data_IF_503812212883
#
_entry.id   IF_503812212883
#
_cell.length_a   1.000
_cell.length_b   1.000
_cell.length_c   1.000
_cell.angle_alpha   90.00
_cell.angle_beta   90.00
_cell.angle_gamma   90.00
#
_symmetry.space_group_name_H-M   'P 1'
#
loop_
_entity.id
_entity.type
_entity.pdbx_description
1 polymer ?
#
# COMPACT_ATOMS: atom_id res chain seq x y z
N UNK A 1 2.38 -24.51 -25.87
CA UNK A 1 2.23 -24.16 -24.61
C UNK A 1 2.70 -23.08 -24.72
N UNK A 2 2.32 -21.98 -24.86
CA UNK A 2 3.28 -20.31 -24.85
C UNK A 2 3.76 -20.13 -23.78
N UNK A 3 5.60 -19.98 -24.33
CA UNK A 3 6.81 -19.52 -23.44
C UNK A 3 6.07 -17.80 -23.22
N UNK A 4 5.59 -17.89 -22.10
CA UNK A 4 5.56 -16.67 -21.85
C UNK A 4 6.77 -15.99 -21.85
N UNK A 5 7.20 -15.01 -22.66
CA UNK A 5 8.70 -14.18 -22.20
C UNK A 5 8.63 -13.66 -21.23
N UNK A 6 9.64 -14.34 -20.19
CA UNK A 6 9.70 -13.97 -18.70
C UNK A 6 10.47 -12.50 -19.07
N UNK A 7 9.98 -11.57 -18.92
CA UNK A 7 9.70 -10.03 -18.54
C UNK A 7 11.27 -9.78 -17.71
N UNK A 8 11.87 -8.91 -18.43
CA UNK A 8 13.62 -8.54 -17.09
C UNK A 8 12.62 -8.09 -16.24
N UNK A 9 13.09 -8.15 -14.93
CA UNK A 9 13.21 -7.79 -13.36
C UNK A 9 13.13 -6.33 -13.34
N UNK A 10 13.65 -5.00 -14.44
CA UNK A 10 13.27 -3.73 -14.64
C UNK A 10 11.92 -3.58 -14.83
N UNK A 11 11.52 -4.43 -15.99
CA UNK A 11 9.76 -4.13 -16.55
C UNK A 11 8.92 -4.83 -15.75
N UNK A 12 9.26 -5.78 -15.08
CA UNK A 12 8.42 -6.27 -13.81
C UNK A 12 8.29 -5.30 -12.58
N UNK A 13 9.39 -4.80 -12.12
CA UNK A 13 9.71 -3.73 -10.88
C UNK A 13 8.77 -3.00 -11.21
N UNK A 14 8.71 -2.42 -12.19
CA UNK A 14 7.66 -0.77 -12.95
C UNK A 14 6.65 -1.41 -12.92
N UNK A 15 5.75 -2.32 -13.53
CA UNK A 15 4.37 -2.88 -13.70
C UNK A 15 4.13 -3.09 -12.01
N UNK A 16 5.05 -3.64 -11.15
CA UNK A 16 4.69 -3.96 -9.45
C UNK A 16 4.37 -2.19 -9.03
N UNK A 17 5.09 -1.56 -9.32
CA UNK A 17 5.26 -0.10 -8.81
C UNK A 17 3.80 0.25 -8.83
N UNK A 18 3.58 0.42 -10.43
CA UNK A 18 1.98 0.80 -11.09
C UNK A 18 0.87 -0.17 -10.54
N UNK A 19 1.43 -1.60 -10.41
CA UNK A 19 -0.04 -2.43 -10.14
C UNK A 19 -0.19 -1.72 -8.16
N UNK A 20 0.69 -1.42 -7.41
CA UNK A 20 0.54 -0.80 -5.87
C UNK A 20 -0.35 0.43 -5.99
N UNK A 21 -0.11 1.33 -6.90
CA UNK A 21 -1.25 2.42 -6.46
C UNK A 21 -2.43 1.96 -7.27
N UNK A 22 -2.61 1.21 -7.92
CA UNK A 22 -4.04 0.93 -8.59
C UNK A 22 -4.97 -0.07 -6.86
N UNK A 23 -3.79 -1.44 -6.70
CA UNK A 23 -4.32 -2.18 -4.89
C UNK A 23 -4.48 -1.36 -3.70
N UNK A 24 -3.91 -0.36 -3.94
CA UNK A 24 -4.27 0.93 -2.64
C UNK A 24 -5.62 1.63 -3.04
N UNK A 25 -5.59 2.09 -4.35
CA UNK A 25 -6.82 3.10 -4.60
C UNK A 25 -8.18 1.78 -4.43
N UNK A 26 -7.94 0.70 -4.84
CA UNK A 26 -9.16 0.02 -4.89
C UNK A 26 -9.19 -0.57 -3.37
N UNK A 27 -8.67 -0.71 -2.69
CA UNK A 27 -8.64 -1.23 -0.95
C UNK A 27 -9.41 0.08 -0.39
N UNK A 28 -8.56 1.41 -0.58
CA UNK A 28 -9.44 2.63 0.17
C UNK A 28 -11.15 2.64 -0.62
N UNK A 29 -11.66 2.41 -1.85
CA UNK A 29 -13.11 1.98 -1.94
C UNK A 29 -13.09 1.38 -1.52
N UNK A 30 -13.02 -0.26 -1.51
CA UNK A 30 -13.46 -1.65 -0.68
C UNK A 30 -13.89 -1.44 0.45
N UNK A 31 -12.85 -0.64 1.49
CA UNK A 31 -12.62 -0.53 2.91
C UNK A 31 -13.89 0.58 3.05
N UNK A 32 -14.52 1.26 2.27
CA UNK A 32 -15.30 2.68 2.25
C UNK A 32 -14.56 3.90 3.23
N UNK A 33 -13.70 4.25 2.68
CA UNK A 33 -12.76 4.90 3.48
C UNK A 33 -12.82 6.36 2.42
N UNK A 34 -13.85 6.99 1.94
CA UNK A 34 -14.26 7.93 1.31
C UNK A 34 -15.02 9.03 1.88
N UNK A 35 -14.79 9.52 3.05
CA UNK A 35 -15.40 10.83 3.49
C UNK A 35 -15.37 12.29 2.68
N UNK A 36 -13.99 12.28 1.89
CA UNK A 36 -13.91 13.52 1.28
C UNK A 36 -13.07 12.87 -0.08
N UNK A 37 -13.15 11.94 -0.06
CA UNK A 37 -11.90 11.35 -1.32
C UNK A 37 -10.91 12.33 -1.56
N UNK A 38 -10.07 13.06 0.05
CA UNK A 38 -8.77 13.57 -0.04
C UNK A 38 -7.89 12.45 -0.12
N UNK A 39 -7.99 11.05 0.59
CA UNK A 39 -6.91 9.77 0.55
C UNK A 39 -6.71 9.51 -0.66
N UNK A 40 -7.95 8.89 -1.69
CA UNK A 40 -7.73 8.34 -2.27
C UNK A 40 -7.06 9.23 -3.66
N UNK A 41 -7.69 10.39 -4.12
CA UNK A 41 -6.65 11.22 -5.26
C UNK A 41 -5.49 11.53 -4.30
N UNK A 42 -4.80 11.16 -3.00
CA UNK A 42 -3.13 11.58 -2.69
C UNK A 42 -2.80 10.44 -3.23
N UNK A 43 -3.14 9.80 -3.45
CA UNK A 43 -2.68 7.95 -3.63
C UNK A 43 -1.56 8.42 -5.25
N UNK A 44 -0.52 8.42 -5.32
CA UNK A 44 0.38 8.06 -6.32
C UNK A 44 2.03 8.39 -6.18
N UNK A 45 2.59 7.69 -7.26
CA UNK A 45 3.87 7.39 -7.29
C UNK A 45 4.94 8.84 -7.16
N UNK A 46 5.98 8.34 -6.53
CA UNK A 46 6.68 10.10 -6.58
C UNK A 46 8.02 9.37 -6.91
N UNK A 47 8.52 8.38 -6.93
CA UNK A 47 10.19 7.41 -7.63
C UNK A 47 10.38 6.79 -7.76
N UNK A 48 10.54 5.96 -9.35
CA UNK A 48 10.97 4.88 -9.28
C UNK A 48 12.34 4.08 -9.90
N UNK A 49 13.59 3.66 -9.33
CA UNK A 49 14.98 3.29 -10.32
C UNK A 49 15.22 1.96 -10.06
N UNK A 50 15.67 1.30 -10.77
CA UNK A 50 16.47 0.09 -10.54
C UNK A 50 18.09 0.13 -11.31
N UNK A 51 18.69 -0.60 -10.10
CA UNK A 51 19.45 -0.34 -10.35
C UNK A 51 20.37 -1.22 -11.81
N UNK A 52 21.22 -1.19 -12.55
CA UNK A 52 22.18 -1.50 -13.70
C UNK A 52 21.86 -3.19 -13.45
N UNK A 53 23.02 -3.81 -12.33
CA UNK A 53 22.86 -4.92 -12.58
C UNK A 53 21.58 -5.93 -11.89
N UNK A 54 20.25 -5.10 -11.81
CA UNK A 54 18.83 -5.51 -11.36
C UNK A 54 19.04 -6.21 -10.37
N UNK A 55 19.77 -6.24 -9.49
CA UNK A 55 19.67 -6.55 -8.28
C UNK A 55 19.34 -5.60 -6.97
N UNK A 56 19.32 -4.23 -7.27
CA UNK A 56 18.81 -3.39 -6.43
C UNK A 56 17.47 -2.57 -7.20
N UNK A 57 16.25 -2.28 -6.27
CA UNK A 57 15.63 -1.16 -6.58
C UNK A 57 15.23 -0.14 -5.76
N UNK A 58 14.95 1.10 -5.95
CA UNK A 58 13.76 2.31 -5.27
C UNK A 58 12.55 2.45 -5.78
N UNK A 59 11.60 2.75 -4.98
CA UNK A 59 10.39 2.54 -4.79
C UNK A 59 9.92 3.45 -4.14
N UNK A 60 9.14 4.88 -4.11
CA UNK A 60 8.86 5.66 -3.67
C UNK A 60 7.15 6.29 -3.99
N UNK A 61 6.53 6.19 -2.59
CA UNK A 61 4.88 6.72 -3.25
C UNK A 61 4.47 7.56 -2.06
N UNK A 62 3.69 8.53 -2.42
CA UNK A 62 3.06 9.24 -1.52
C UNK A 62 1.83 9.76 -1.29
N UNK A 63 0.90 9.71 -0.02
CA UNK A 63 -0.17 10.04 -0.08
C UNK A 63 -0.51 11.11 1.18
N UNK A 64 -1.57 11.26 2.27
CA UNK A 64 -1.63 12.48 2.99
C UNK A 64 -1.66 11.54 4.01
N UNK A 65 -0.68 12.38 5.51
CA UNK A 65 -0.88 11.33 6.53
C UNK A 65 -1.95 10.67 7.22
N UNK A 66 -2.80 11.67 6.88
CA UNK A 66 -4.17 11.04 7.43
C UNK A 66 -4.53 9.01 7.05
N UNK A 67 -4.06 9.34 6.20
CA UNK A 67 -3.68 7.40 5.46
C UNK A 67 -2.97 6.66 6.52
N UNK A 68 -2.02 7.11 7.29
CA UNK A 68 -1.46 6.39 8.25
C UNK A 68 -2.68 5.73 9.49
N UNK A 69 -3.11 7.00 9.57
CA UNK A 69 -4.50 6.72 10.87
C UNK A 69 -5.41 6.11 10.45
N UNK A 70 -5.63 5.57 9.41
CA UNK A 70 -6.94 5.24 8.84
C UNK A 70 -6.39 3.45 9.00
N UNK A 71 -5.21 3.20 7.93
CA UNK A 71 -4.65 2.68 8.45
C UNK A 71 -4.45 1.38 9.39
N UNK A 72 -3.72 2.12 10.63
CA UNK A 72 -3.71 2.14 12.05
C UNK A 72 -4.81 1.84 12.73
N UNK A 73 -6.10 2.27 12.37
CA UNK A 73 -7.16 2.74 12.87
C UNK A 73 -6.80 3.80 14.58
N UNK A 74 -6.46 4.34 14.32
CA UNK A 74 -5.76 5.43 15.29
C UNK A 74 -6.05 7.18 14.71
N UNK A 75 -5.47 7.91 15.54
CA UNK A 75 -6.24 9.35 15.26
C UNK A 75 -7.14 10.43 16.18
N UNK A 76 -7.11 11.58 15.68
CA UNK A 76 -8.01 12.36 16.64
C UNK A 76 -9.35 12.38 16.20
N UNK A 77 -10.30 11.17 16.70
CA UNK A 77 -11.33 10.92 15.96
C UNK A 77 -12.42 12.49 16.82
N UNK A 78 -11.61 13.15 17.93
CA UNK A 78 -12.39 13.78 18.30
C UNK A 78 -11.58 14.73 19.13
N UNK A 79 -11.41 16.24 18.98
CA UNK A 79 -10.42 17.15 19.95
C UNK A 79 -11.04 17.56 21.17
N UNK A 80 -10.31 17.81 22.71
CA UNK A 80 -10.88 18.26 23.61
C UNK A 80 -11.49 19.75 23.16
N UNK A 81 -12.57 20.17 23.08
CA UNK A 81 -13.08 21.26 22.73
C UNK A 81 -13.98 21.28 21.11
N UNK A 82 -13.33 19.92 20.88
CA UNK A 82 -14.25 19.44 19.12
C UNK A 82 -14.45 18.20 19.13
N UNK A 83 -15.13 17.32 20.25
CA UNK A 83 -14.79 16.58 21.34
C UNK A 83 -15.18 15.15 21.54
N UNK A 84 -15.92 14.74 21.05
CA UNK A 84 -17.16 13.69 21.82
C UNK A 84 -18.20 14.30 22.86
N UNK A 85 -17.67 15.33 23.04
CA UNK A 85 -18.65 16.08 23.94
C UNK A 85 -19.37 17.03 23.56
N UNK A 86 -20.31 17.09 22.61
CA UNK A 86 -21.16 18.28 21.99
C UNK A 86 -22.46 18.53 22.90
N UNK A 87 -22.04 19.42 23.88
CA UNK A 87 -23.31 19.52 24.94
C UNK A 87 -24.56 19.81 24.20
N UNK A 88 -24.64 19.89 22.94
CA UNK A 88 -26.00 20.40 22.29
C UNK A 88 -26.34 19.07 21.64
N UNK A 89 -25.68 17.83 21.60
CA UNK A 89 -25.97 16.88 21.13
C UNK A 89 -25.80 15.28 22.28
N UNK A 90 -27.37 14.97 22.06
CA UNK A 90 -28.32 14.26 23.63
C UNK A 90 -27.34 12.96 23.27
N UNK A 91 -26.73 12.12 24.55
CA UNK A 91 -26.13 11.08 24.60
C UNK A 91 -26.57 9.76 23.71
N UNK A 92 -28.06 9.35 23.39
CA UNK A 92 -29.10 8.96 23.04
C UNK A 92 -28.71 9.49 21.40
N UNK A 93 -29.04 9.98 21.10
CA UNK A 93 -28.68 10.85 19.45
C UNK A 93 -26.89 10.60 18.94
N UNK A 94 -26.41 10.55 20.19
CA UNK A 94 -25.31 9.86 19.93
C UNK A 94 -24.72 8.41 19.09
N UNK A 95 -25.32 7.79 20.52
CA UNK A 95 -25.37 6.21 20.29
C UNK A 95 -25.98 6.12 18.61
N UNK A 96 -27.49 6.56 18.78
CA UNK A 96 -27.74 6.04 17.34
C UNK A 96 -27.29 6.54 15.99
N UNK A 97 -26.33 7.54 15.81
CA UNK A 97 -25.65 7.79 15.07
C UNK A 97 -24.11 7.42 14.69
N UNK A 98 -23.88 6.78 16.05
CA UNK A 98 -22.65 6.50 16.23
C UNK A 98 -21.22 7.25 16.08
N UNK A 99 -21.32 7.76 16.85
CA UNK A 99 -20.54 9.04 17.30
C UNK A 99 -19.54 9.44 18.34
N UNK A 100 -20.02 7.96 18.99
CA UNK A 100 -18.60 7.86 19.99
C UNK A 100 -17.83 6.73 19.66
N UNK A 101 -17.75 5.83 18.60
CA UNK A 101 -17.34 4.73 18.18
C UNK A 101 -15.73 5.12 17.88
N UNK A 102 -14.42 4.18 18.27
CA UNK A 102 -13.54 4.28 18.46
C UNK A 102 -13.33 3.90 17.30
N UNK A 103 -12.30 4.57 16.25
CA UNK A 103 -11.84 4.09 15.00
C UNK A 103 -11.70 2.66 14.57
N UNK A 104 -11.95 2.35 13.68
CA UNK A 104 -11.96 0.52 13.79
C UNK A 104 -10.74 0.87 12.10
N UNK A 105 -9.29 -0.16 12.82
CA UNK A 105 -8.65 -0.36 11.88
C UNK A 105 -9.12 -0.62 10.49
N UNK A 106 -8.71 0.28 9.21
CA UNK A 106 -8.10 -0.59 7.98
C UNK A 106 -7.30 -0.79 7.25
N UNK A 107 -6.54 -1.87 7.04
CA UNK A 107 -5.51 -1.54 6.71
C UNK A 107 -5.41 -1.95 5.22
N UNK A 108 -5.77 -0.56 4.66
CA UNK A 108 -5.73 -0.11 3.23
C UNK A 108 -4.50 -0.62 2.54
N UNK A 109 -3.27 0.20 3.29
CA UNK A 109 -1.59 -0.04 2.65
C UNK A 109 -0.80 -1.44 3.15
N UNK A 110 -0.98 -1.29 4.58
CA UNK A 110 -0.09 -1.93 5.30
C UNK A 110 0.15 -3.52 4.35
N UNK A 111 -1.08 -4.59 4.95
CA UNK A 111 -1.45 -4.92 4.44
C UNK A 111 -1.17 -5.51 3.00
N UNK A 112 -1.20 -5.02 1.99
CA UNK A 112 -0.84 -5.10 0.66
C UNK A 112 0.82 -4.92 0.20
N UNK A 113 0.83 -4.18 0.99
CA UNK A 113 2.67 -3.56 0.98
C UNK A 113 3.56 -4.44 1.40
N UNK A 114 3.50 -5.59 2.53
CA UNK A 114 3.79 -6.78 3.02
C UNK A 114 4.05 -7.87 2.28
N UNK A 115 2.38 -8.17 1.50
CA UNK A 115 2.40 -8.87 0.62
C UNK A 115 3.16 -8.82 -0.44
N UNK A 116 3.54 -7.58 -1.03
CA UNK A 116 3.99 -7.19 -2.30
C UNK A 116 5.41 -7.43 -2.33
N UNK A 117 6.46 -6.95 -0.99
CA UNK A 117 7.19 -7.47 -0.63
C UNK A 117 7.82 -8.97 -0.94
N UNK A 118 7.09 -9.68 -0.74
CA UNK A 118 7.03 -11.15 -0.70
C UNK A 118 6.92 -11.39 -1.78
N UNK A 119 6.42 -10.67 -2.57
CA UNK A 119 6.51 -11.09 -4.40
C UNK A 119 7.59 -10.87 -5.06
N UNK A 120 7.97 -9.45 -4.72
CA UNK A 120 9.16 -8.47 -5.34
C UNK A 120 10.49 -9.98 -5.06
N UNK A 121 10.40 -10.22 -3.91
CA UNK A 121 11.52 -11.21 -3.14
C UNK A 121 11.66 -12.19 -3.67
N UNK A 122 10.41 -13.13 -3.88
CA UNK A 122 10.39 -14.35 -4.90
C UNK A 122 10.90 -14.44 -6.35
N UNK A 123 10.56 -13.04 -6.91
CA UNK A 123 11.08 -12.84 -8.28
C UNK A 123 12.51 -12.75 -8.21
N UNK A 124 13.09 -11.55 -7.67
CA UNK A 124 14.41 -11.45 -7.85
C UNK A 124 15.35 -12.50 -7.36
N UNK A 125 15.21 -13.11 -6.25
CA UNK A 125 15.51 -14.51 -5.76
C UNK A 125 15.48 -15.42 -6.93
N UNK A 126 14.79 -15.88 -7.76
CA UNK A 126 14.59 -16.46 -8.53
C UNK A 126 15.25 -16.16 -9.63
N UNK A 127 15.75 -14.75 -10.58
CA UNK A 127 16.07 -14.26 -11.60
C UNK A 127 17.92 -14.59 -11.06
N UNK A 128 18.52 -14.05 -9.44
CA UNK A 128 19.80 -14.09 -9.16
C UNK A 128 19.77 -15.53 -9.37
N UNK A 129 19.16 -16.85 -8.90
CA UNK A 129 19.29 -18.06 -8.73
C UNK A 129 19.65 -18.70 -10.12
N UNK A 130 18.57 -17.89 -11.24
CA UNK A 130 18.85 -18.43 -12.16
C UNK A 130 20.59 -18.36 -13.11
N UNK A 131 21.08 -16.65 -12.89
CA UNK A 131 21.99 -16.15 -13.54
C UNK A 131 23.41 -16.82 -12.50
N UNK A 132 23.10 -16.76 -11.13
CA UNK A 132 23.87 -18.10 -10.51
C UNK A 132 24.22 -19.37 -10.57
N UNK A 133 23.18 -19.92 -11.31
CA UNK A 133 23.24 -21.04 -11.88
C UNK A 133 24.15 -21.26 -13.54
N UNK A 134 24.06 -20.30 -14.10
CA UNK A 134 23.88 -19.80 -15.63
C UNK A 134 25.78 -19.93 -15.72
N UNK A 135 26.17 -18.82 -14.33
CA UNK A 135 27.44 -18.76 -13.94
C UNK A 135 28.54 -20.46 -14.30
N UNK A 136 27.94 -20.99 -13.17
CA UNK A 136 28.76 -22.43 -13.32
C UNK A 136 28.26 -23.77 -14.35
N UNK A 137 27.38 -23.36 -15.00
CA UNK A 137 27.34 -23.92 -16.27
C UNK A 137 27.67 -23.49 -17.63
N UNK A 138 28.44 -22.66 -17.52
CA UNK A 138 29.47 -21.99 -17.98
C UNK A 138 30.93 -22.35 -17.89
N UNK A 139 31.54 -22.97 -17.05
CA UNK A 139 32.54 -23.32 -16.87
C UNK A 139 33.16 -25.24 -17.14
N UNK A 140 31.84 -25.59 -17.75
CA UNK A 140 32.93 -26.92 -18.50
C UNK A 140 32.98 -26.55 -19.90
#
# INVERSE_FOLDING_TARGET
MDKQEEKDFATFAREWHDMMVRIWTDRIVTMNIHRTGTLQRSVHQQAFSVAPDGFAMQAAYRFVEYGIYVDAGTGKGYKRDNGGDLKFLDPVERAKRGLGATRKRRPWFSVSWDISKKVLNRRLSNDIGKEFAGVFDSIV
#
